data_IF_920202845430
#
_entry.id   IF_920202845430
#
_cell.length_a   1.000
_cell.length_b   1.000
_cell.length_c   1.000
_cell.angle_alpha   90.00
_cell.angle_beta   90.00
_cell.angle_gamma   90.00
#
_symmetry.space_group_name_H-M   'P 1'
#
loop_
_entity.id
_entity.type
_entity.pdbx_description
1 polymer ?
#
# COMPACT_ATOMS: atom_id res chain seq x y z
N UNK A 1 -4.47 3.81 -0.51
CA UNK A 1 -4.55 2.92 0.76
C UNK A 1 -3.21 2.64 1.19
N UNK A 2 -1.99 3.30 1.61
CA UNK A 2 -1.07 2.20 2.15
C UNK A 2 -0.86 1.13 2.80
N UNK A 3 -0.96 0.31 2.68
CA UNK A 3 -1.29 -0.97 3.70
C UNK A 3 0.54 -1.24 4.46
N UNK A 4 1.58 -1.55 3.81
CA UNK A 4 2.93 -1.18 4.31
C UNK A 4 4.20 -0.71 3.27
N UNK A 5 5.11 -0.28 3.54
CA UNK A 5 6.52 -0.19 2.76
C UNK A 5 7.53 -0.93 3.74
N UNK A 6 7.96 -1.84 2.91
CA UNK A 6 9.10 -2.98 2.18
C UNK A 6 10.11 -1.71 2.04
N UNK A 7 11.24 -2.18 2.29
CA UNK A 7 13.01 -1.79 2.38
C UNK A 7 13.25 -2.66 1.04
N UNK A 8 13.50 -1.19 0.08
CA UNK A 8 14.16 -2.02 -1.30
C UNK A 8 15.06 -2.64 -1.31
N UNK A 9 16.02 -2.33 0.00
CA UNK A 9 17.05 -3.80 -0.02
C UNK A 9 16.59 -5.08 0.16
N UNK A 10 15.52 -5.01 0.16
CA UNK A 10 15.18 -6.70 0.95
C UNK A 10 14.23 -7.29 -1.06
N UNK A 11 14.52 -6.27 -1.75
CA UNK A 11 14.38 -6.66 -3.07
C UNK A 11 12.76 -6.48 -3.47
N UNK A 12 12.34 -6.30 -4.62
CA UNK A 12 10.77 -6.38 -5.40
C UNK A 12 10.12 -7.74 -4.75
N UNK A 13 10.70 -9.14 -4.30
CA UNK A 13 10.13 -10.15 -4.52
C UNK A 13 9.40 -10.32 -2.97
N UNK A 14 9.90 -9.81 -1.91
CA UNK A 14 9.37 -9.16 -0.35
C UNK A 14 8.48 -8.53 -0.61
N UNK A 15 8.63 -7.62 -1.31
CA UNK A 15 7.08 -6.74 -1.65
C UNK A 15 6.04 -7.26 -2.16
N UNK A 16 6.61 -8.14 -2.90
CA UNK A 16 5.54 -9.01 -3.58
C UNK A 16 4.84 -10.20 -2.77
N UNK A 17 5.19 -10.92 -1.83
CA UNK A 17 5.04 -11.80 -0.98
C UNK A 17 4.20 -11.39 0.31
N UNK A 18 3.78 -9.81 0.35
CA UNK A 18 3.31 -8.92 1.20
C UNK A 18 1.92 -8.87 0.31
N UNK A 19 2.68 -8.22 -0.62
CA UNK A 19 1.11 -7.78 -1.33
C UNK A 19 0.17 -9.48 -1.98
N UNK A 20 0.79 -10.57 -2.06
CA UNK A 20 0.28 -11.49 -1.93
C UNK A 20 -0.34 -11.92 -0.63
N UNK A 21 -0.25 -12.03 0.59
CA UNK A 21 -0.46 -11.74 1.57
C UNK A 21 -2.02 -10.95 2.03
N UNK A 22 -2.07 -9.79 1.02
CA UNK A 22 -2.83 -8.84 1.49
C UNK A 22 -4.24 -9.41 0.57
N UNK A 23 -3.80 -9.68 -0.54
CA UNK A 23 -4.88 -10.66 -1.39
C UNK A 23 -5.43 -11.59 -0.24
N UNK A 24 -4.70 -12.65 -0.14
CA UNK A 24 -5.25 -13.84 0.84
C UNK A 24 -5.92 -13.04 1.71
N UNK A 25 -6.00 -12.14 2.61
CA UNK A 25 -6.96 -11.28 3.39
C UNK A 25 -7.85 -10.99 3.01
N UNK A 26 -8.68 -11.05 2.22
CA UNK A 26 -9.62 -10.56 1.11
C UNK A 26 -9.34 -8.76 0.38
N UNK A 27 -8.00 -8.49 0.09
CA UNK A 27 -8.01 -7.15 0.17
C UNK A 27 -7.78 -7.12 -1.91
N UNK A 28 -8.65 -6.52 -2.24
CA UNK A 28 -8.85 -6.92 -3.56
C UNK A 28 -8.26 -5.28 -4.36
N UNK A 29 -7.77 -5.29 -5.65
CA UNK A 29 -6.70 -4.06 -6.12
C UNK A 29 -5.17 -3.46 -5.41
N UNK A 30 -5.07 -4.69 -5.25
CA UNK A 30 -3.30 -4.84 -3.94
C UNK A 30 -2.39 -4.21 -5.28
N UNK A 31 -1.33 -3.08 -5.67
CA UNK A 31 -0.69 -3.65 -6.16
C UNK A 31 1.11 -2.66 -5.44
N UNK A 32 1.94 -3.03 -6.04
CA UNK A 32 2.84 -2.52 -5.36
C UNK A 32 3.81 -1.16 -6.21
N UNK A 33 4.51 -0.44 -5.56
CA UNK A 33 4.55 0.81 -6.37
C UNK A 33 5.84 1.61 -5.70
N UNK A 34 7.03 2.25 -6.58
CA UNK A 34 8.40 2.09 -6.18
C UNK A 34 7.99 3.63 -5.62
N UNK A 35 8.71 4.01 -4.28
CA UNK A 35 8.80 5.15 -3.64
C UNK A 35 9.47 5.87 -3.95
N UNK A 36 10.64 6.05 -4.93
CA UNK A 36 11.44 6.65 -5.35
C UNK A 36 11.02 7.08 -6.23
N UNK A 37 9.68 7.01 -7.25
CA UNK A 37 9.00 7.50 -8.43
C UNK A 37 7.87 8.77 -7.79
N UNK A 38 7.70 9.22 -6.65
CA UNK A 38 6.89 9.82 -6.12
C UNK A 38 7.56 10.77 -4.85
N UNK A 39 7.35 12.07 -4.83
CA UNK A 39 8.06 13.28 -4.21
C UNK A 39 7.32 13.19 -2.80
N UNK A 40 6.64 12.61 -2.76
CA UNK A 40 5.45 12.41 -1.38
C UNK A 40 6.30 11.45 -0.33
N UNK A 41 6.71 10.39 -1.49
CA UNK A 41 6.81 9.07 -0.18
C UNK A 41 8.59 8.76 -0.10
N UNK A 42 9.28 8.68 0.95
CA UNK A 42 10.57 8.43 1.20
C UNK A 42 11.09 7.55 0.14
N UNK A 43 12.04 8.19 -0.45
CA UNK A 43 12.71 6.70 -1.56
C UNK A 43 13.22 5.87 -1.21
N UNK A 44 13.35 4.50 -1.75
CA UNK A 44 14.11 3.50 -1.26
C UNK A 44 13.11 2.35 -0.60
N UNK A 45 11.99 2.87 -0.90
CA UNK A 45 10.93 1.52 -0.15
C UNK A 45 9.78 1.12 -1.55
N UNK A 46 9.85 -0.11 -0.88
CA UNK A 46 8.30 -0.71 -1.73
C UNK A 46 6.95 -0.51 -1.10
N UNK A 47 6.01 0.68 -1.77
CA UNK A 47 4.83 1.05 -0.63
C UNK A 47 3.97 -0.39 -1.83
N UNK A 48 3.21 -1.04 -0.68
CA UNK A 48 2.39 -2.15 -0.83
C UNK A 48 1.40 -0.84 -0.69
N UNK A 49 0.17 -0.76 -1.33
CA UNK A 49 -1.26 -0.06 -1.57
C UNK A 49 -2.19 -0.56 -2.04
N UNK A 50 -3.89 -0.39 -1.46
CA UNK A 50 -4.83 -0.63 -1.92
C UNK A 50 -5.53 0.24 -2.61
N UNK A 51 -5.76 -0.05 -3.77
CA UNK A 51 -6.46 0.57 -4.42
C UNK A 51 -6.05 2.00 -4.61
N UNK A 52 -6.56 3.14 -5.62
CA UNK A 52 -6.58 4.53 -6.12
C UNK A 52 -8.01 5.02 -6.04
N UNK A 53 -8.41 6.17 -4.78
CA UNK A 53 -9.32 6.58 -4.48
C UNK A 53 -9.71 7.69 -4.59
N UNK A 54 -10.76 8.54 -5.47
CA UNK A 54 -11.17 9.74 -5.76
C UNK A 54 -11.53 10.24 -4.71
N UNK A 55 -11.83 9.68 -3.89
CA UNK A 55 -13.12 10.41 -2.64
C UNK A 55 -12.15 10.16 -1.38
N UNK A 56 -12.56 10.85 -0.27
CA UNK A 56 -11.72 10.63 0.87
C UNK A 56 -12.57 9.78 1.57
N UNK A 57 -14.27 9.67 1.51
CA UNK A 57 -15.28 8.60 1.72
C UNK A 57 -14.55 7.05 1.49
N UNK A 58 -14.54 6.71 0.11
CA UNK A 58 -14.01 5.72 -0.21
C UNK A 58 -12.72 5.28 0.31
N UNK A 59 -12.00 5.95 0.48
CA UNK A 59 -10.44 5.45 0.98
C UNK A 59 -10.95 5.05 2.56
N UNK A 60 -11.76 6.16 3.01
CA UNK A 60 -11.61 5.71 4.60
C UNK A 60 -12.87 4.28 4.86
N UNK A 61 -13.78 4.36 4.02
CA UNK A 61 -14.16 2.82 4.22
C UNK A 61 -13.28 1.70 3.91
N UNK A 62 -12.75 1.61 2.92
CA UNK A 62 -11.06 1.11 2.15
C UNK A 62 -10.24 0.66 3.62
N UNK A 63 -9.74 2.06 4.15
CA UNK A 63 -8.93 1.72 5.34
C UNK A 63 -9.15 0.82 6.36
N UNK A 64 -10.46 0.79 6.85
CA UNK A 64 -11.08 -0.03 7.75
C UNK A 64 -10.87 -1.23 7.65
N UNK A 65 -11.46 -1.70 6.56
CA UNK A 65 -10.99 -3.30 5.67
C UNK A 65 -9.50 -3.79 6.20
N UNK A 66 -8.91 -2.25 5.28
CA UNK A 66 -6.88 -2.94 4.99
C UNK A 66 -6.61 -2.57 6.52
N UNK A 67 -7.26 -2.30 7.39
CA UNK A 67 -6.87 -2.56 8.71
C UNK A 67 -6.96 -3.73 9.60
N UNK A 68 -8.62 -4.44 8.98
CA UNK A 68 -8.71 -5.84 9.61
C UNK A 68 -7.15 -6.68 9.02
N UNK A 69 -6.45 -6.33 7.43
CA UNK A 69 -5.63 -7.77 7.72
C UNK A 69 -4.27 -6.89 7.96
N UNK A 70 -3.94 -5.36 7.29
CA UNK A 70 -2.81 -4.74 8.10
C UNK A 70 -3.10 -3.81 9.29
N UNK A 71 -2.90 -4.47 10.43
CA UNK A 71 -3.42 -2.90 10.91
C UNK A 71 -2.56 -1.76 11.03
N UNK A 72 -1.21 -1.82 10.60
CA UNK A 72 -0.61 -0.27 10.29
C UNK A 72 -1.04 0.52 9.28
N UNK A 73 -2.29 -0.16 8.32
CA UNK A 73 -2.79 0.66 7.30
C UNK A 73 -3.34 2.17 8.09
N UNK A 74 -2.69 3.02 6.84
CA UNK A 74 -2.84 3.92 6.95
C UNK A 74 -3.64 4.68 5.51
N UNK A 75 -4.20 6.19 5.35
CA UNK A 75 -4.60 6.68 4.08
C UNK A 75 -2.99 8.03 4.01
N UNK A 76 -2.70 8.11 2.48
CA UNK A 76 -1.97 8.91 2.04
C UNK A 76 -2.40 9.28 0.47
N UNK A 77 -1.99 10.25 0.99
CA UNK A 77 -2.81 11.43 -0.25
C UNK A 77 -1.52 11.18 -1.25
N UNK A 78 -0.66 10.23 -2.66
CA UNK A 78 0.25 9.96 -2.93
C UNK A 78 0.24 10.87 -4.53
N UNK A 79 0.93 12.05 -4.02
CA UNK A 79 0.70 12.88 -5.18
C UNK A 79 2.57 12.61 -6.12
N UNK A 80 2.25 12.50 -7.53
CA UNK A 80 3.24 12.22 -8.47
C UNK A 80 4.93 13.17 -8.20
#
# INVERSE_FOLDING_TARGET
IVLLSVPRSGGRPAAAAKAAEARKGGLRRVGILDSSRFASLHPGYYVIFQGVYESEVDAASSLQRARAVFPAAYQRAIVP
#
